data_IF_094681883113
#
_entry.id   IF_094681883113
#
_cell.length_a   1.000
_cell.length_b   1.000
_cell.length_c   1.000
_cell.angle_alpha   90.00
_cell.angle_beta   90.00
_cell.angle_gamma   90.00
#
_symmetry.space_group_name_H-M   'P 1'
#
loop_
_entity.id
_entity.type
_entity.pdbx_description
1 polymer ?
2 non-polymer ?
3 water ?
#
# COMPACT_ATOMS: atom_id res chain seq x y z
N UNK A 1 -7.23 0.54 12.39
CA UNK A 1 -6.13 0.33 11.39
C UNK A 1 -5.99 1.59 10.55
N UNK A 2 -4.91 1.68 9.79
CA UNK A 2 -4.67 2.83 8.91
C UNK A 2 -4.16 2.39 7.56
N UNK A 3 -4.60 3.07 6.52
CA UNK A 3 -4.14 2.81 5.17
C UNK A 3 -3.51 4.12 4.71
N UNK A 4 -2.29 4.06 4.19
CA UNK A 4 -1.61 5.26 3.71
C UNK A 4 -1.29 5.00 2.25
N UNK A 5 -1.63 5.92 1.36
CA UNK A 5 -1.40 5.68 -0.07
C UNK A 5 -1.05 6.94 -0.84
N UNK A 6 -0.53 6.74 -2.04
CA UNK A 6 -0.28 7.82 -2.99
C UNK A 6 -1.01 7.38 -4.26
N UNK A 7 -1.74 8.30 -4.89
CA UNK A 7 -2.45 8.01 -6.13
C UNK A 7 -2.38 9.24 -7.05
N UNK A 8 -1.99 9.03 -8.31
CA UNK A 8 -1.89 10.14 -9.25
C UNK A 8 -3.15 10.42 -10.05
N UNK A 9 -3.97 9.40 -10.29
CA UNK A 9 -5.21 9.60 -11.05
C UNK A 9 -6.44 9.05 -10.32
N UNK A 10 -6.21 8.43 -9.16
CA UNK A 10 -7.30 7.89 -8.37
C UNK A 10 -7.40 6.38 -8.34
N UNK A 11 -6.58 5.67 -9.10
CA UNK A 11 -6.69 4.21 -9.13
C UNK A 11 -6.30 3.53 -7.81
N UNK A 12 -5.15 3.91 -7.28
CA UNK A 12 -4.69 3.39 -6.00
C UNK A 12 -5.59 3.93 -4.87
N UNK A 13 -6.12 5.14 -5.03
CA UNK A 13 -7.03 5.72 -4.04
C UNK A 13 -8.30 4.84 -3.96
N UNK A 14 -8.82 4.44 -5.12
CA UNK A 14 -9.99 3.56 -5.19
C UNK A 14 -9.68 2.23 -4.50
N UNK A 15 -8.50 1.67 -4.77
CA UNK A 15 -8.08 0.42 -4.12
C UNK A 15 -8.12 0.59 -2.60
N UNK A 16 -7.55 1.70 -2.12
CA UNK A 16 -7.50 1.99 -0.69
C UNK A 16 -8.89 2.00 -0.08
N UNK A 17 -9.83 2.65 -0.76
CA UNK A 17 -11.21 2.75 -0.30
C UNK A 17 -11.86 1.38 -0.21
N UNK A 18 -11.57 0.53 -1.18
CA UNK A 18 -12.12 -0.82 -1.20
C UNK A 18 -11.49 -1.70 -0.13
N UNK A 19 -10.19 -1.53 0.07
CA UNK A 19 -9.49 -2.29 1.11
C UNK A 19 -10.09 -1.92 2.47
N UNK A 20 -10.35 -0.63 2.67
CA UNK A 20 -10.96 -0.12 3.89
C UNK A 20 -12.35 -0.73 4.06
N UNK A 21 -13.12 -0.76 2.97
CA UNK A 21 -14.46 -1.34 2.99
C UNK A 21 -14.40 -2.79 3.50
N UNK A 22 -13.41 -3.57 3.03
CA UNK A 22 -13.26 -4.95 3.47
C UNK A 22 -12.98 -5.07 4.97
N UNK A 23 -12.09 -4.22 5.47
CA UNK A 23 -11.74 -4.21 6.89
C UNK A 23 -12.97 -3.85 7.73
N UNK A 24 -13.71 -2.84 7.26
CA UNK A 24 -14.91 -2.39 7.95
C UNK A 24 -15.99 -3.47 7.93
N UNK A 25 -16.17 -4.13 6.78
CA UNK A 25 -17.17 -5.20 6.68
C UNK A 25 -16.83 -6.33 7.64
N UNK A 26 -15.54 -6.50 7.93
CA UNK A 26 -15.13 -7.53 8.87
C UNK A 26 -15.41 -7.12 10.32
N UNK A 27 -15.90 -5.89 10.50
CA UNK A 27 -16.26 -5.40 11.82
C UNK A 27 -15.30 -4.45 12.51
N UNK A 28 -14.23 -4.08 11.82
CA UNK A 28 -13.23 -3.19 12.40
C UNK A 28 -13.26 -1.80 11.78
N UNK A 29 -12.57 -0.84 12.39
CA UNK A 29 -12.51 0.51 11.82
C UNK A 29 -11.14 0.67 11.18
N UNK A 30 -11.04 1.65 10.30
CA UNK A 30 -9.79 1.92 9.62
C UNK A 30 -9.90 3.30 9.01
N UNK A 31 -8.80 4.04 9.02
CA UNK A 31 -8.77 5.36 8.43
C UNK A 31 -7.87 5.29 7.20
N UNK A 32 -8.30 5.94 6.13
CA UNK A 32 -7.57 5.97 4.88
C UNK A 32 -6.93 7.35 4.82
N UNK A 33 -5.62 7.38 4.66
CA UNK A 33 -4.84 8.61 4.68
C UNK A 33 -3.98 8.77 3.44
N UNK A 34 -4.09 9.92 2.79
CA UNK A 34 -3.26 10.20 1.64
C UNK A 34 -1.86 10.46 2.21
N UNK A 35 -0.82 9.97 1.54
CA UNK A 35 0.54 10.12 2.04
C UNK A 35 0.93 11.55 2.37
N UNK A 36 0.38 12.53 1.65
CA UNK A 36 0.74 13.92 1.95
C UNK A 36 0.21 14.40 3.32
N UNK A 37 -0.82 13.73 3.84
CA UNK A 37 -1.42 14.10 5.12
C UNK A 37 -1.01 13.21 6.28
N UNK A 38 -0.16 12.21 6.03
CA UNK A 38 0.24 11.26 7.06
C UNK A 38 0.99 11.85 8.25
N UNK A 39 0.75 11.27 9.42
CA UNK A 39 1.42 11.65 10.65
C UNK A 39 2.22 10.40 10.98
N UNK A 40 3.53 10.47 10.79
CA UNK A 40 4.41 9.33 11.03
C UNK A 40 4.31 8.69 12.41
N UNK A 41 4.28 9.51 13.46
CA UNK A 41 4.22 9.01 14.83
C UNK A 41 2.96 8.20 15.12
N UNK A 42 1.85 8.64 14.56
CA UNK A 42 0.60 7.93 14.77
C UNK A 42 0.60 6.66 13.95
N UNK A 43 1.21 6.73 12.77
CA UNK A 43 1.27 5.58 11.88
C UNK A 43 2.09 4.43 12.47
N UNK A 44 3.25 4.75 13.04
CA UNK A 44 4.15 3.76 13.62
C UNK A 44 3.60 3.05 14.86
N UNK A 45 2.46 3.54 15.34
CA UNK A 45 1.83 2.94 16.51
C UNK A 45 0.92 1.78 16.09
N UNK A 46 0.65 1.71 14.79
CA UNK A 46 -0.23 0.70 14.23
C UNK A 46 0.26 -0.74 14.25
N UNK A 47 -0.69 -1.64 14.48
CA UNK A 47 -0.41 -3.07 14.48
C UNK A 47 0.08 -3.50 13.09
N UNK A 48 -0.56 -2.97 12.05
CA UNK A 48 -0.24 -3.31 10.67
C UNK A 48 -0.23 -2.04 9.82
N UNK A 49 0.84 -1.86 9.04
CA UNK A 49 0.95 -0.72 8.15
C UNK A 49 0.44 -1.18 6.77
N UNK A 50 -0.61 -0.55 6.27
CA UNK A 50 -1.17 -0.91 4.96
C UNK A 50 -0.75 0.23 4.04
N UNK A 51 0.19 -0.05 3.14
CA UNK A 51 0.77 0.98 2.29
C UNK A 51 0.55 0.78 0.80
N UNK A 52 0.12 1.82 0.11
CA UNK A 52 -0.12 1.67 -1.30
C UNK A 52 0.45 2.77 -2.15
N UNK A 53 0.87 2.42 -3.36
CA UNK A 53 1.41 3.39 -4.31
C UNK A 53 1.45 2.75 -5.69
N UNK A 54 1.01 3.50 -6.69
CA UNK A 54 1.03 3.00 -8.06
C UNK A 54 2.45 2.91 -8.62
N UNK A 55 2.59 2.24 -9.76
CA UNK A 55 3.89 2.12 -10.43
C UNK A 55 4.20 3.47 -11.07
N UNK A 56 5.38 4.01 -10.78
CA UNK A 56 5.79 5.30 -11.33
C UNK A 56 7.08 5.25 -12.15
N UNK A 57 7.30 6.32 -12.91
CA UNK A 57 8.46 6.48 -13.78
C UNK A 57 8.72 5.13 -14.46
N UNK A 58 9.84 4.49 -14.16
CA UNK A 58 10.10 3.17 -14.73
C UNK A 58 10.13 2.13 -13.62
N UNK A 59 8.95 1.65 -13.27
CA UNK A 59 8.77 0.63 -12.24
C UNK A 59 9.36 0.98 -10.88
N UNK A 60 9.07 2.18 -10.38
CA UNK A 60 9.55 2.59 -9.06
C UNK A 60 8.41 3.20 -8.28
N UNK A 61 8.63 3.43 -6.99
CA UNK A 61 7.62 4.05 -6.13
C UNK A 61 7.59 5.52 -6.54
N UNK A 62 6.46 6.19 -6.34
CA UNK A 62 6.35 7.60 -6.69
C UNK A 62 7.46 8.37 -5.95
N UNK A 63 8.19 9.19 -6.68
CA UNK A 63 9.37 9.86 -6.16
C UNK A 63 9.28 11.11 -5.29
N UNK A 64 8.31 11.98 -5.54
CA UNK A 64 8.22 13.22 -4.77
C UNK A 64 7.62 13.13 -3.37
N UNK A 65 6.72 12.16 -3.16
CA UNK A 65 6.06 12.01 -1.87
C UNK A 65 6.13 10.64 -1.22
N UNK A 66 5.78 9.60 -1.95
CA UNK A 66 5.76 8.27 -1.36
C UNK A 66 7.14 7.75 -0.99
N UNK A 67 8.07 7.88 -1.93
CA UNK A 67 9.45 7.45 -1.74
C UNK A 67 10.05 8.08 -0.47
N UNK A 68 9.98 9.42 -0.33
CA UNK A 68 10.55 10.04 0.88
C UNK A 68 9.88 9.54 2.16
N UNK A 69 8.58 9.28 2.07
CA UNK A 69 7.81 8.75 3.21
C UNK A 69 8.39 7.38 3.63
N UNK A 70 8.59 6.49 2.66
CA UNK A 70 9.14 5.17 2.94
C UNK A 70 10.54 5.29 3.53
N UNK A 71 11.34 6.19 2.97
CA UNK A 71 12.69 6.41 3.47
C UNK A 71 12.64 6.90 4.92
N UNK A 72 11.68 7.77 5.24
CA UNK A 72 11.57 8.30 6.60
C UNK A 72 11.20 7.24 7.66
N UNK A 73 10.27 6.34 7.35
CA UNK A 73 9.88 5.30 8.31
C UNK A 73 10.79 4.07 8.29
N UNK A 74 11.61 3.96 7.25
CA UNK A 74 12.46 2.80 7.05
C UNK A 74 13.25 2.28 8.26
N UNK A 75 13.78 3.16 9.09
CA UNK A 75 14.57 2.68 10.23
C UNK A 75 13.78 2.41 11.51
N UNK A 76 12.48 2.69 11.48
CA UNK A 76 11.67 2.47 12.67
C UNK A 76 10.53 1.50 12.49
N UNK A 77 10.73 0.49 11.64
CA UNK A 77 9.67 -0.47 11.34
C UNK A 77 10.11 -1.93 11.36
N UNK A 78 11.30 -2.19 11.89
CA UNK A 78 11.77 -3.55 11.98
C UNK A 78 10.79 -4.32 12.86
N UNK A 79 10.38 -5.50 12.40
CA UNK A 79 9.45 -6.32 13.15
C UNK A 79 7.99 -5.94 12.95
N UNK A 80 7.74 -4.82 12.26
CA UNK A 80 6.36 -4.37 12.04
C UNK A 80 5.71 -5.14 10.91
N UNK A 81 4.42 -5.42 11.08
CA UNK A 81 3.64 -6.10 10.05
C UNK A 81 3.21 -5.06 9.03
N UNK A 82 3.34 -5.40 7.76
CA UNK A 82 2.96 -4.49 6.69
C UNK A 82 2.23 -5.24 5.58
N UNK A 83 1.35 -4.54 4.88
CA UNK A 83 0.61 -5.12 3.76
C UNK A 83 0.77 -4.09 2.66
N UNK A 84 1.10 -4.54 1.45
CA UNK A 84 1.39 -3.63 0.35
C UNK A 84 0.43 -3.78 -0.82
N UNK A 85 0.13 -2.67 -1.49
CA UNK A 85 -0.77 -2.66 -2.65
C UNK A 85 -0.51 -1.48 -3.58
N UNK A 86 -1.09 -1.54 -4.77
CA UNK A 86 -0.96 -0.44 -5.71
C UNK A 86 -1.50 -0.81 -7.08
N UNK A 87 -1.81 0.20 -7.87
CA UNK A 87 -2.31 0.00 -9.22
C UNK A 87 -1.14 0.19 -10.19
N UNK A 88 -1.21 -0.45 -11.36
CA UNK A 88 -0.15 -0.34 -12.36
C UNK A 88 -0.78 -0.38 -13.75
N UNK A 89 0.04 -0.12 -14.76
CA UNK A 89 -0.46 -0.09 -16.12
C UNK A 89 0.10 -1.20 -16.99
N UNK A 90 1.09 -0.86 -17.78
CA UNK A 90 1.70 -1.78 -18.74
C UNK A 90 2.66 -2.87 -18.25
N UNK A 91 3.17 -2.74 -17.03
CA UNK A 91 4.12 -3.71 -16.52
C UNK A 91 3.46 -4.94 -15.96
N UNK A 92 4.20 -5.71 -15.17
CA UNK A 92 3.65 -6.91 -14.56
C UNK A 92 3.96 -7.00 -13.07
N UNK A 93 4.20 -5.85 -12.45
CA UNK A 93 4.46 -5.83 -11.03
C UNK A 93 5.89 -5.66 -10.54
N UNK A 94 6.83 -5.31 -11.41
CA UNK A 94 8.22 -5.16 -10.96
C UNK A 94 8.36 -4.17 -9.80
N UNK A 95 7.67 -3.04 -9.88
CA UNK A 95 7.79 -2.05 -8.81
C UNK A 95 7.34 -2.63 -7.46
N UNK A 96 6.33 -3.50 -7.49
CA UNK A 96 5.82 -4.09 -6.26
C UNK A 96 6.74 -5.19 -5.73
N UNK A 97 7.35 -5.96 -6.64
CA UNK A 97 8.31 -6.98 -6.25
C UNK A 97 9.44 -6.27 -5.49
N UNK A 98 9.88 -5.14 -6.03
CA UNK A 98 10.93 -4.34 -5.39
C UNK A 98 10.47 -3.73 -4.06
N UNK A 99 9.23 -3.24 -4.01
CA UNK A 99 8.68 -2.64 -2.79
C UNK A 99 8.67 -3.71 -1.68
N UNK A 100 8.23 -4.92 -2.01
CA UNK A 100 8.21 -6.02 -1.05
C UNK A 100 9.61 -6.38 -0.54
N UNK A 101 10.56 -6.53 -1.47
CA UNK A 101 11.94 -6.83 -1.11
C UNK A 101 12.46 -5.73 -0.16
N UNK A 102 12.17 -4.48 -0.50
CA UNK A 102 12.62 -3.33 0.28
C UNK A 102 12.12 -3.38 1.73
N UNK A 103 10.83 -3.60 1.89
CA UNK A 103 10.22 -3.66 3.21
C UNK A 103 10.76 -4.84 4.01
N UNK A 104 10.99 -5.97 3.34
CA UNK A 104 11.57 -7.12 4.00
C UNK A 104 12.98 -6.74 4.48
N UNK A 105 13.70 -6.00 3.64
CA UNK A 105 15.05 -5.58 3.98
C UNK A 105 15.12 -4.63 5.17
N UNK A 106 14.01 -3.95 5.46
CA UNK A 106 13.94 -3.05 6.61
C UNK A 106 13.55 -3.82 7.87
N UNK A 107 13.33 -5.12 7.73
CA UNK A 107 12.96 -5.94 8.88
C UNK A 107 11.46 -6.12 9.08
N UNK A 108 10.66 -5.70 8.11
CA UNK A 108 9.21 -5.83 8.20
C UNK A 108 8.75 -7.22 7.88
N UNK A 109 7.58 -7.56 8.40
CA UNK A 109 6.98 -8.84 8.10
C UNK A 109 5.84 -8.54 7.14
N UNK A 110 6.02 -8.94 5.88
CA UNK A 110 5.01 -8.72 4.85
C UNK A 110 3.96 -9.82 5.07
N UNK A 111 2.80 -9.42 5.59
CA UNK A 111 1.74 -10.35 5.97
C UNK A 111 0.89 -11.04 4.91
N UNK A 112 0.75 -10.44 3.75
CA UNK A 112 -0.03 -11.04 2.68
C UNK A 112 0.71 -10.81 1.37
N UNK A 113 0.30 -11.51 0.32
CA UNK A 113 0.89 -11.31 -1.00
C UNK A 113 0.49 -9.89 -1.38
N UNK A 114 1.43 -9.07 -1.89
CA UNK A 114 1.02 -7.71 -2.25
C UNK A 114 -0.09 -7.71 -3.30
N UNK A 115 -1.06 -6.82 -3.14
CA UNK A 115 -2.16 -6.72 -4.08
C UNK A 115 -1.87 -5.68 -5.17
N UNK A 116 -1.82 -6.14 -6.41
CA UNK A 116 -1.60 -5.23 -7.52
C UNK A 116 -2.77 -5.39 -8.49
N UNK A 117 -3.32 -4.26 -8.93
CA UNK A 117 -4.47 -4.23 -9.84
C UNK A 117 -4.15 -3.33 -11.02
N UNK A 118 -4.50 -3.78 -12.23
CA UNK A 118 -4.24 -3.00 -13.43
C UNK A 118 -5.28 -1.90 -13.63
N UNK A 119 -4.80 -0.66 -13.71
CA UNK A 119 -5.64 0.53 -13.92
C UNK A 119 -6.72 0.63 -12.85
N UNK A 120 -7.89 1.16 -13.18
CA UNK A 120 -8.93 1.28 -12.15
C UNK A 120 -9.40 -0.13 -11.80
N UNK A 121 -9.63 -0.40 -10.51
CA UNK A 121 -10.08 -1.74 -10.11
C UNK A 121 -11.14 -2.41 -10.99
N UNK A 122 -12.29 -1.75 -11.17
CA UNK A 122 -13.39 -2.29 -11.99
C UNK A 122 -13.74 -3.76 -11.64
N UNK A 123 -13.37 -4.71 -12.49
CA UNK A 123 -13.66 -6.12 -12.24
C UNK A 123 -12.97 -6.61 -10.98
N UNK A 124 -11.86 -5.96 -10.63
CA UNK A 124 -11.08 -6.34 -9.46
C UNK A 124 -11.53 -5.70 -8.16
N UNK A 125 -12.69 -5.03 -8.17
CA UNK A 125 -13.15 -4.40 -6.95
C UNK A 125 -13.26 -5.38 -5.79
N UNK A 126 -13.84 -6.56 -6.03
CA UNK A 126 -13.98 -7.53 -4.95
C UNK A 126 -12.62 -7.99 -4.44
N UNK A 127 -11.64 -8.13 -5.34
CA UNK A 127 -10.29 -8.54 -4.94
C UNK A 127 -9.73 -7.56 -3.91
N UNK A 128 -10.01 -6.27 -4.11
CA UNK A 128 -9.54 -5.23 -3.20
C UNK A 128 -10.21 -5.40 -1.83
N UNK A 129 -11.52 -5.61 -1.85
CA UNK A 129 -12.29 -5.83 -0.63
C UNK A 129 -11.76 -7.06 0.12
N UNK A 130 -11.52 -8.15 -0.61
CA UNK A 130 -11.02 -9.39 0.00
C UNK A 130 -9.64 -9.22 0.64
N UNK A 131 -8.79 -8.39 0.03
CA UNK A 131 -7.46 -8.13 0.57
C UNK A 131 -7.64 -7.48 1.94
N UNK A 132 -8.55 -6.52 2.02
CA UNK A 132 -8.85 -5.85 3.27
C UNK A 132 -9.33 -6.87 4.30
N UNK A 133 -10.18 -7.80 3.87
CA UNK A 133 -10.68 -8.81 4.80
C UNK A 133 -9.56 -9.70 5.34
N UNK A 134 -8.58 -10.05 4.51
CA UNK A 134 -7.46 -10.88 4.96
C UNK A 134 -6.67 -10.15 6.03
N UNK A 135 -6.38 -8.87 5.78
CA UNK A 135 -5.63 -8.05 6.72
C UNK A 135 -6.39 -7.95 8.05
N UNK A 136 -7.71 -7.79 7.98
CA UNK A 136 -8.53 -7.68 9.18
C UNK A 136 -8.54 -8.98 9.98
N UNK A 137 -8.19 -10.10 9.34
CA UNK A 137 -8.15 -11.41 9.99
C UNK A 137 -6.83 -11.76 10.64
N UNK A 138 -5.85 -10.87 10.53
CA UNK A 138 -4.54 -11.12 11.12
C UNK A 138 -4.61 -10.91 12.63
X LIG B 1 2.68 1.35 -14.87
X LIG B 1 3.45 0.22 -14.92
X LIG B 1 2.95 -0.88 -15.02
X LIG B 1 4.83 0.35 -14.86
X LIG B 1 5.51 1.55 -14.86
X LIG B 1 6.74 1.59 -14.87
X LIG B 1 4.68 2.77 -14.86
X LIG B 1 5.24 3.97 -14.88
X LIG B 1 4.42 5.09 -14.97
X LIG B 1 4.98 6.39 -15.10
X LIG B 1 4.19 7.52 -15.09
X LIG B 1 4.77 8.89 -15.16
X LIG B 1 2.75 7.38 -15.00
X LIG B 1 1.83 8.60 -14.91
X LIG B 1 2.19 6.12 -14.96
X LIG B 1 2.99 4.97 -14.92
X LIG B 1 2.46 3.68 -14.90
X LIG B 1 3.24 2.54 -14.86
X LIG B 1 1.00 3.50 -14.97
X LIG B 1 0.33 3.67 -13.61
X LIG B 1 0.95 2.84 -12.62
X LIG B 1 -1.16 3.29 -13.73
X LIG B 1 -1.81 4.19 -14.63
X LIG B 1 -1.92 3.25 -12.40
X LIG B 1 -3.25 2.79 -12.65
X LIG B 1 -1.97 4.64 -11.77
X LIG B 1 -2.55 4.57 -10.47
X LIG B 1 -2.84 5.90 -9.69
X LIG B 1 -1.61 6.70 -9.77
X LIG B 1 -3.20 5.42 -8.35
X LIG B 1 -4.04 6.65 -10.23
#
# INVERSE_FOLDING_TARGET
MKIVYWSGTGNTEKMAELIAKGIIESGKDVNTINVSDVNIDELLNEDILILGCSAMTDEVLEESEFEPFIEEISTKISGKKVALFGSYGWGDGKWMRDFEERMNGYGCVVVETPLIVQNEPDEAEQDCIEFGKKIANI
FMN N1 C2 O2 N3 C4 O4 C4A N5 C5A C6 C7 C7M C8 C8M C9 C9A N10 C10 C1' C2' O2' C3' O3' C4' O4' C5' O5' P O1P O2P O3P
#
